data_IF_170007762308
#
_entry.id   IF_170007762308
#
_cell.length_a   1.000
_cell.length_b   1.000
_cell.length_c   1.000
_cell.angle_alpha   90.00
_cell.angle_beta   90.00
_cell.angle_gamma   90.00
#
_symmetry.space_group_name_H-M   'P 1'
#
loop_
_entity.id
_entity.type
_entity.pdbx_description
1 polymer ?
#
# COMPACT_ATOMS: atom_id res chain seq x y z
N UNK A 1 13.43 0.68 21.79
CA UNK A 1 15.23 0.51 21.09
C UNK A 1 15.17 1.54 19.93
N UNK A 2 16.42 1.82 20.04
CA UNK A 2 16.69 2.97 19.47
C UNK A 2 17.42 2.10 17.74
N UNK A 3 16.77 2.35 16.59
CA UNK A 3 17.40 1.78 15.66
C UNK A 3 18.48 2.35 15.25
N UNK A 4 19.69 1.67 14.78
CA UNK A 4 21.06 2.45 14.37
C UNK A 4 21.35 2.38 13.20
N UNK A 5 21.26 2.95 12.39
CA UNK A 5 21.71 3.11 11.29
C UNK A 5 23.28 1.72 10.55
N UNK A 6 22.50 1.16 9.37
CA UNK A 6 23.73 0.42 9.08
C UNK A 6 23.49 0.02 7.61
N UNK A 7 23.97 -0.89 7.25
CA UNK A 7 23.88 -1.48 5.43
C UNK A 7 24.66 -2.67 5.36
N UNK A 8 23.90 -3.42 4.30
CA UNK A 8 24.29 -4.85 4.27
C UNK A 8 25.15 -4.71 3.14
N UNK A 9 26.33 -5.65 3.28
CA UNK A 9 27.36 -5.73 2.20
C UNK A 9 27.19 -7.27 1.84
N UNK A 10 27.06 -7.59 0.66
CA UNK A 10 26.81 -9.14 -0.05
C UNK A 10 28.23 -8.76 -0.26
N UNK A 11 29.04 -10.20 -0.45
CA UNK A 11 29.91 -10.69 -1.50
C UNK A 11 29.90 -12.15 -2.05
N UNK A 12 30.21 -12.22 -3.12
CA UNK A 12 29.75 -13.26 -4.05
C UNK A 12 31.12 -13.87 -3.60
N UNK A 13 31.18 -15.03 -3.87
CA UNK A 13 32.70 -15.86 -4.73
C UNK A 13 33.21 -15.20 -5.11
N UNK A 14 32.65 -14.87 -6.55
CA UNK A 14 33.50 -14.04 -7.47
C UNK A 14 34.50 -13.14 -7.25
N UNK A 15 34.15 -12.50 -5.95
CA UNK A 15 35.04 -11.21 -5.56
C UNK A 15 34.18 -9.93 -5.37
N UNK A 16 32.56 -9.99 -6.41
CA UNK A 16 32.14 -9.05 -6.59
C UNK A 16 31.34 -8.64 -5.25
N UNK A 17 30.91 -7.26 -4.88
CA UNK A 17 30.25 -6.98 -3.55
C UNK A 17 28.94 -5.94 -3.97
N UNK A 18 27.78 -6.23 -3.20
CA UNK A 18 26.62 -5.63 -3.69
C UNK A 18 26.40 -4.95 -2.08
N UNK A 19 25.90 -4.01 -2.05
CA UNK A 19 25.63 -2.99 -0.87
C UNK A 19 23.98 -2.50 -1.08
N UNK A 20 23.64 -2.96 0.27
CA UNK A 20 21.74 -2.43 0.21
C UNK A 20 21.61 -2.04 1.63
N UNK A 21 20.63 -1.06 1.38
CA UNK A 21 19.92 -0.49 2.43
C UNK A 21 19.16 -2.15 3.39
N UNK A 22 18.96 -1.83 4.20
CA UNK A 22 17.89 -2.89 4.82
C UNK A 22 16.51 -2.16 5.26
N UNK A 23 15.44 -2.93 4.67
CA UNK A 23 14.10 -2.12 5.18
C UNK A 23 13.90 -1.87 6.31
N UNK A 24 14.68 -2.59 7.59
CA UNK A 24 14.46 -3.02 8.94
C UNK A 24 15.42 -1.47 9.34
N UNK A 25 15.77 -0.66 8.57
CA UNK A 25 16.44 0.23 9.10
C UNK A 25 15.65 1.55 9.71
N UNK A 26 14.25 1.61 8.83
CA UNK A 26 13.52 2.73 8.58
C UNK A 26 12.22 2.89 9.62
N UNK A 27 11.89 3.86 10.46
CA UNK A 27 11.05 3.65 11.17
C UNK A 27 9.31 3.68 10.32
N UNK A 28 8.49 3.37 11.05
CA UNK A 28 7.23 3.42 10.46
C UNK A 28 7.26 5.43 10.08
N UNK A 29 6.53 5.03 8.94
CA UNK A 29 6.07 6.27 7.91
C UNK A 29 4.31 6.37 8.24
N UNK A 30 3.67 5.54 9.41
CA UNK A 30 2.63 6.36 9.48
C UNK A 30 2.81 6.98 10.79
N UNK A 31 1.91 8.07 10.94
CA UNK A 31 1.46 9.19 11.42
C UNK A 31 0.88 8.37 12.36
N UNK A 32 1.33 8.72 13.98
CA UNK A 32 0.79 8.22 15.27
C UNK A 32 -0.49 8.61 15.59
N UNK A 33 -0.77 9.96 15.15
CA UNK A 33 -2.35 10.64 15.02
C UNK A 33 -3.01 9.81 14.35
N UNK A 34 -3.30 9.23 12.86
CA UNK A 34 -3.57 8.77 12.28
C UNK A 34 -3.82 7.28 12.18
N UNK A 35 -3.13 6.50 12.79
CA UNK A 35 -3.39 4.89 13.60
C UNK A 35 -4.16 5.43 15.18
N UNK A 36 -4.10 6.80 15.83
CA UNK A 36 -4.92 6.65 16.79
C UNK A 36 -6.71 6.58 16.23
N UNK A 37 -6.40 7.80 15.38
CA UNK A 37 -7.79 7.73 14.68
C UNK A 37 -8.74 7.10 14.24
N UNK A 38 -7.85 5.77 13.45
CA UNK A 38 -8.06 4.81 12.81
C UNK A 38 -8.79 3.61 14.25
N UNK A 39 -7.76 3.20 15.16
CA UNK A 39 -8.09 2.44 16.25
C UNK A 39 -9.80 3.01 16.67
N UNK A 40 -9.59 4.62 17.01
CA UNK A 40 -10.95 4.68 17.78
C UNK A 40 -11.80 4.99 16.50
N UNK A 41 -12.08 4.66 15.23
CA UNK A 41 -12.79 4.34 14.05
C UNK A 41 -13.09 5.73 13.64
N UNK A 42 -12.50 6.80 14.27
CA UNK A 42 -13.32 7.97 13.32
C UNK A 42 -12.31 8.06 12.07
N UNK A 43 -11.28 7.51 11.79
CA UNK A 43 -10.41 7.73 10.23
C UNK A 43 -10.82 7.64 9.31
N UNK A 44 -11.73 8.69 8.34
CA UNK A 44 -11.81 8.31 7.17
C UNK A 44 -11.34 8.63 5.81
N UNK A 45 -10.17 8.11 6.13
CA UNK A 45 -8.76 8.89 5.18
C UNK A 45 -7.74 7.85 5.38
N UNK A 46 -8.42 6.20 5.99
CA UNK A 46 -7.60 4.79 6.06
C UNK A 46 -6.51 5.05 4.75
N UNK A 47 -6.87 5.26 3.67
CA UNK A 47 -6.21 4.78 2.02
C UNK A 47 -5.25 6.36 1.83
N UNK A 48 -4.65 6.86 2.85
CA UNK A 48 -3.40 7.94 3.14
C UNK A 48 -1.76 6.90 3.30
N UNK A 49 -2.39 6.04 4.50
CA UNK A 49 -1.41 4.91 4.82
C UNK A 49 -1.94 3.80 4.48
N UNK A 50 -2.91 3.03 4.15
CA UNK A 50 -3.07 1.50 4.19
C UNK A 50 -2.65 1.98 2.19
N UNK A 51 -2.56 0.20 1.84
CA UNK A 51 -2.09 0.23 0.71
C UNK A 51 -0.44 0.51 0.82
N UNK A 52 -0.06 0.98 -0.78
CA UNK A 52 1.45 1.00 -1.21
C UNK A 52 1.94 2.53 -1.65
N UNK A 53 2.43 3.43 -1.05
CA UNK A 53 2.78 4.78 -1.00
C UNK A 53 4.63 5.01 -1.53
N UNK A 54 4.26 5.11 -2.36
CA UNK A 54 5.67 6.01 -2.66
C UNK A 54 6.47 7.15 -1.61
N UNK A 55 7.20 7.07 -1.16
CA UNK A 55 7.65 7.85 -0.15
C UNK A 55 9.59 7.87 -0.25
N UNK A 56 9.70 9.49 -0.16
CA UNK A 56 11.26 9.66 0.12
C UNK A 56 11.95 9.99 2.09
N UNK A 57 12.22 8.69 1.95
CA UNK A 57 12.58 9.35 3.38
C UNK A 57 14.15 10.06 3.74
N UNK A 58 14.89 10.90 4.28
CA UNK A 58 15.89 11.57 3.84
C UNK A 58 16.54 10.85 2.79
N UNK A 59 16.06 11.73 1.52
CA UNK A 59 16.52 10.96 0.26
C UNK A 59 16.53 9.34 -0.17
N UNK A 60 16.31 8.70 0.20
CA UNK A 60 16.08 7.53 0.20
C UNK A 60 14.79 6.99 -0.42
N UNK A 61 14.54 6.81 -1.53
CA UNK A 61 13.13 6.65 -2.28
C UNK A 61 13.24 5.17 -2.24
N UNK A 62 11.96 5.12 -1.57
CA UNK A 62 10.94 3.70 -1.97
C UNK A 62 9.66 3.36 -1.48
N UNK A 63 9.33 2.61 -1.37
CA UNK A 63 7.66 2.12 -1.18
C UNK A 63 7.45 1.80 0.49
N UNK A 64 6.24 2.50 0.91
CA UNK A 64 5.66 2.19 2.18
C UNK A 64 4.44 1.08 2.15
N UNK A 65 4.69 -0.17 2.86
CA UNK A 65 3.36 -0.81 2.43
C UNK A 65 2.79 -1.13 3.65
N UNK A 66 1.62 -0.73 3.94
CA UNK A 66 0.84 -1.19 4.61
C UNK A 66 -0.72 -2.03 4.99
N UNK A 67 -0.74 -2.15 5.71
CA UNK A 67 -2.27 -3.61 5.73
C UNK A 67 -2.45 -3.61 7.06
N UNK A 68 -4.37 -3.36 7.42
CA UNK A 68 -4.73 -3.91 8.03
C UNK A 68 -5.27 -5.53 7.92
N UNK A 69 -4.97 -6.45 8.71
CA UNK A 69 -4.50 -7.69 9.51
C UNK A 69 -4.99 -8.54 10.53
N UNK A 70 -5.77 -7.77 11.43
CA UNK A 70 -5.29 -8.25 13.11
C UNK A 70 -5.61 -10.01 13.36
N UNK A 71 -6.07 -10.57 12.26
CA UNK A 71 -6.01 -12.22 12.55
C UNK A 71 -4.89 -12.83 11.97
N UNK A 72 -3.54 -11.95 11.58
CA UNK A 72 -2.68 -12.83 10.95
C UNK A 72 -1.73 -12.88 12.23
N UNK A 73 -0.88 -14.12 11.82
CA UNK A 73 0.38 -14.22 12.91
C UNK A 73 1.82 -13.58 12.05
N UNK A 74 1.33 -13.23 10.96
CA UNK A 74 2.66 -12.43 9.88
C UNK A 74 2.31 -12.08 8.61
N UNK A 75 2.48 -10.75 8.24
CA UNK A 75 2.25 -10.25 7.06
C UNK A 75 3.77 -10.36 6.17
N UNK A 76 3.48 -10.46 4.83
CA UNK A 76 4.71 -10.63 4.14
C UNK A 76 4.29 -9.20 2.78
N UNK A 77 5.13 -8.25 2.44
CA UNK A 77 5.28 -8.20 0.72
C UNK A 77 5.74 -8.64 0.04
N UNK A 78 5.37 -9.48 -1.44
CA UNK A 78 5.76 -10.00 -2.24
C UNK A 78 5.74 -9.54 -3.19
N UNK A 79 6.76 -9.26 -4.51
CA UNK A 79 6.60 -8.69 -5.70
C UNK A 79 7.84 -9.48 -6.87
N UNK A 80 7.65 -8.73 -7.55
CA UNK A 80 9.19 -8.43 -8.69
C UNK A 80 10.26 -8.43 -7.95
N UNK A 81 10.50 -7.29 -7.29
CA UNK A 81 11.34 -7.03 -6.37
C UNK A 81 11.86 -7.30 -5.20
N UNK A 82 11.28 -8.86 -5.09
CA UNK A 82 11.94 -10.12 -3.91
C UNK A 82 11.76 -11.07 -4.91
N UNK A 83 11.43 -11.26 -5.61
CA UNK A 83 11.60 -12.71 -6.65
C UNK A 83 9.77 -13.45 -6.00
N UNK A 84 8.79 -12.58 -5.51
CA UNK A 84 7.60 -13.17 -4.40
C UNK A 84 8.01 -13.83 -3.27
N UNK A 85 9.41 -13.76 -2.59
CA UNK A 85 9.64 -14.51 -1.77
C UNK A 85 8.81 -13.93 -0.45
N UNK A 86 8.29 -14.04 0.15
CA UNK A 86 7.13 -14.36 1.46
C UNK A 86 8.84 -13.37 2.59
N UNK A 87 9.39 -14.58 2.58
CA UNK A 87 10.56 -14.82 3.81
C UNK A 87 11.62 -13.50 4.07
N UNK A 88 11.94 -12.47 2.66
CA UNK A 88 12.16 -11.32 2.63
C UNK A 88 12.02 -10.16 3.19
N UNK A 89 10.92 -9.61 2.77
CA UNK A 89 10.00 -8.76 3.40
C UNK A 89 8.63 -8.92 4.15
N UNK A 90 9.10 -8.73 5.42
CA UNK A 90 7.96 -9.12 6.62
C UNK A 90 8.01 -8.46 7.41
N UNK A 91 6.40 -7.33 6.71
CA UNK A 91 5.68 -6.23 7.73
C UNK A 91 6.43 -6.19 9.34
N UNK A 92 6.56 -5.31 9.86
CA UNK A 92 6.72 -5.47 11.16
C UNK A 92 4.92 -4.71 12.10
N UNK A 93 4.38 -5.46 12.97
CA UNK A 93 3.32 -4.81 13.29
C UNK A 93 3.21 -3.51 14.21
N UNK A 94 2.71 -3.13 14.34
CA UNK A 94 2.92 -1.61 14.57
C UNK A 94 1.49 -1.88 16.27
N UNK A 95 2.43 -2.03 17.16
CA UNK A 95 1.48 -2.77 18.46
C UNK A 95 0.63 -3.43 18.41
N UNK A 96 -1.15 -3.03 19.32
CA UNK A 96 -1.77 -3.93 19.13
C UNK A 96 -3.13 -3.60 18.36
N UNK A 97 -2.39 -2.79 17.27
CA UNK A 97 -3.54 -2.49 16.45
C UNK A 97 -4.28 -3.00 15.49
N UNK A 98 -2.97 -4.20 14.35
CA UNK A 98 -3.82 -5.10 13.74
C UNK A 98 -3.11 -4.50 12.37
N UNK A 99 -2.58 -3.09 12.26
CA UNK A 99 -1.79 -2.63 11.17
C UNK A 99 -0.50 -3.40 11.08
N UNK A 100 -0.12 -3.65 9.68
CA UNK A 100 1.13 -4.08 9.21
C UNK A 100 2.13 -3.13 8.79
N UNK A 101 3.11 -2.77 9.03
CA UNK A 101 3.77 -1.41 7.92
C UNK A 101 5.35 -2.31 7.45
N UNK A 102 5.68 -1.77 6.83
CA UNK A 102 7.64 -1.83 6.15
C UNK A 102 7.51 -1.45 5.20
N UNK A 103 8.61 0.07 5.04
CA UNK A 103 9.51 0.74 3.84
C UNK A 103 10.29 -0.17 3.45
N UNK A 104 10.00 -0.13 2.25
CA UNK A 104 10.91 -1.24 1.22
C UNK A 104 11.84 -0.05 0.45
N UNK A 105 13.27 0.27 0.58
CA UNK A 105 13.92 0.88 -0.10
C UNK A 105 14.08 0.28 -1.64
N UNK A 106 14.45 1.62 -2.73
CA UNK A 106 14.22 0.99 -4.33
C UNK A 106 13.06 0.48 -5.08
N UNK A 107 12.10 -0.13 -4.30
CA UNK A 107 10.88 -0.17 -4.85
C UNK A 107 10.36 0.67 -5.28
N UNK A 108 10.24 0.83 -6.90
CA UNK A 108 9.84 1.81 -8.01
C UNK A 108 7.96 2.02 -8.39
N UNK A 109 7.41 2.80 -8.43
CA UNK A 109 6.48 2.28 -9.13
C UNK A 109 5.94 1.57 -10.62
N UNK A 110 4.80 0.95 -10.43
CA UNK A 110 4.73 0.35 -11.54
C UNK A 110 5.32 -1.08 -10.98
N UNK A 111 5.71 -1.42 -9.89
CA UNK A 111 5.82 -2.85 -9.45
C UNK A 111 4.64 -3.22 -8.98
N UNK A 112 4.78 -4.74 -9.24
CA UNK A 112 3.80 -5.72 -9.23
C UNK A 112 4.10 -6.30 -7.34
N UNK A 113 3.04 -6.20 -6.81
CA UNK A 113 3.06 -6.76 -5.50
C UNK A 113 1.52 -7.78 -4.92
N UNK A 114 1.74 -8.51 -4.20
CA UNK A 114 0.47 -9.01 -3.16
C UNK A 114 0.87 -8.90 -1.45
N UNK A 115 0.04 -9.20 -0.74
CA UNK A 115 0.30 -9.61 0.27
C UNK A 115 0.44 -10.97 0.92
N UNK A 116 1.08 -11.12 1.63
CA UNK A 116 1.38 -13.03 2.08
C UNK A 116 0.86 -12.85 3.59
N UNK A 117 0.07 -13.33 3.88
CA UNK A 117 -0.11 -13.51 5.03
C UNK A 117 -0.50 -15.46 5.98
N UNK A 118 -0.41 -14.81 6.85
CA UNK A 118 -0.04 -16.27 7.64
C UNK A 118 -0.96 -16.06 8.25
N UNK A 119 -1.92 -16.82 8.40
CA UNK A 119 -3.04 -16.94 9.73
C UNK A 119 -3.15 -17.61 10.64
N UNK A 120 -3.36 -17.54 11.52
CA UNK A 120 -3.75 -18.45 13.17
C UNK A 120 -3.94 -19.95 12.39
N UNK A 121 -3.81 -21.06 12.92
CA UNK A 121 -3.45 -22.32 12.56
C UNK A 121 -2.72 -22.97 11.20
N UNK A 122 -1.40 -21.80 10.60
CA UNK A 122 -0.57 -21.79 9.52
C UNK A 122 -0.40 -21.58 8.34
N UNK A 123 -1.97 -21.55 7.89
CA UNK A 123 -2.58 -21.39 6.45
C UNK A 123 -2.01 -20.26 5.72
N UNK A 124 -1.38 -19.96 4.94
CA UNK A 124 -0.88 -18.90 3.80
C UNK A 124 -1.60 -18.71 2.75
N UNK A 125 -1.89 -17.32 2.47
CA UNK A 125 -2.60 -17.00 1.34
C UNK A 125 -2.11 -15.86 1.04
N UNK A 126 -2.26 -15.56 -0.24
CA UNK A 126 -2.12 -14.59 -0.89
C UNK A 126 -3.13 -13.41 -1.23
N UNK A 127 -3.47 -12.34 -1.19
CA UNK A 127 -4.14 -11.59 -1.52
C UNK A 127 -3.46 -10.40 -1.94
N UNK A 128 -4.34 -9.68 -2.93
CA UNK A 128 -4.53 -8.10 -3.45
C UNK A 128 -4.69 -7.46 -2.46
N UNK A 129 -4.23 -6.05 -2.77
CA UNK A 129 -4.25 -4.96 -2.12
C UNK A 129 -5.84 -4.58 -1.52
N UNK A 130 -6.41 -4.96 -0.55
CA UNK A 130 -7.82 -3.95 -0.38
C UNK A 130 -7.89 -2.66 -0.76
N UNK A 131 -6.66 -1.79 -0.96
CA UNK A 131 -6.21 -0.30 -0.95
C UNK A 131 -5.77 0.19 -2.27
N UNK A 132 -5.53 -1.51 -3.24
CA UNK A 132 -4.81 -1.12 -4.73
C UNK A 132 -5.18 0.22 -5.16
N UNK A 133 -4.71 0.93 -5.85
CA UNK A 133 -5.33 1.96 -6.67
C UNK A 133 -5.21 1.49 -8.00
N UNK A 134 -4.45 0.52 -8.41
CA UNK A 134 -4.60 -0.39 -10.06
C UNK A 134 -4.10 -1.82 -9.64
N UNK A 135 -5.08 -2.76 -10.30
CA UNK A 135 -4.41 -4.17 -9.99
C UNK A 135 -4.50 -5.12 -11.71
N UNK A 136 -3.69 -6.13 -12.11
CA UNK A 136 -3.77 -6.75 -13.19
C UNK A 136 -5.40 -6.84 -14.08
N UNK A 137 -5.39 -7.18 -14.78
CA UNK A 137 -6.78 -7.74 -15.62
C UNK A 137 -6.90 -9.37 -15.73
N UNK A 138 -6.70 -10.22 -14.33
CA UNK A 138 -6.56 -11.47 -14.37
C UNK A 138 -7.32 -11.88 -13.33
N UNK A 139 -7.56 -13.24 -13.44
CA UNK A 139 -8.40 -13.73 -11.89
C UNK A 139 -7.28 -13.73 -11.07
N UNK A 140 -7.36 -13.68 -9.63
CA UNK A 140 -6.13 -13.37 -9.28
C UNK A 140 -4.98 -12.60 -9.43
N UNK A 141 -5.67 -10.96 -9.55
CA UNK A 141 -4.57 -9.98 -9.90
C UNK A 141 -3.60 -9.72 -8.48
N UNK A 142 -2.33 -9.15 -8.97
CA UNK A 142 -1.53 -8.61 -8.47
C UNK A 142 -2.18 -7.11 -8.66
N UNK A 143 -1.29 -6.13 -7.04
CA UNK A 143 -1.53 -4.73 -7.06
C UNK A 143 -0.47 -3.88 -7.91
N UNK A 144 -0.35 -2.61 -8.35
CA UNK A 144 0.37 -2.25 -8.98
C UNK A 144 0.66 -1.18 -7.71
N UNK A 145 2.31 -0.69 -7.49
CA UNK A 145 2.69 0.43 -7.15
C UNK A 145 2.08 1.61 -7.70
N UNK A 146 1.42 2.58 -7.23
CA UNK A 146 1.01 3.81 -8.30
C UNK A 146 1.24 5.10 -8.21
N UNK A 147 2.08 5.68 -9.26
CA UNK A 147 2.45 7.07 -9.12
C UNK A 147 1.42 7.72 -8.69
N UNK A 148 0.97 8.84 -7.15
CA UNK A 148 0.07 9.50 -7.42
C UNK A 148 0.05 10.99 -7.96
N UNK A 149 1.00 11.31 -8.88
CA UNK A 149 1.27 12.64 -9.63
C UNK A 149 0.43 13.20 -10.73
N UNK A 150 -0.75 12.45 -10.35
CA UNK A 150 -2.00 12.79 -11.45
C UNK A 150 -2.38 14.07 -11.45
N UNK A 151 -2.15 15.15 -11.59
CA UNK A 151 -2.49 16.55 -12.16
C UNK A 151 -3.94 16.35 -12.63
N UNK A 152 -5.49 17.18 -11.76
CA UNK A 152 -6.27 16.75 -12.59
C UNK A 152 -6.66 18.24 -13.04
N UNK A 153 -7.07 18.45 -14.14
CA UNK A 153 -7.26 19.88 -14.60
C UNK A 153 -8.44 20.56 -15.26
N UNK A 154 -9.33 19.90 -13.98
CA UNK A 154 -10.54 20.09 -13.42
C UNK A 154 -11.23 21.26 -12.82
N UNK A 155 -10.71 22.37 -12.77
CA UNK A 155 -10.20 23.51 -11.52
C UNK A 155 -11.44 24.74 -11.99
N UNK A 156 -11.76 24.65 -13.45
CA UNK A 156 -12.78 25.29 -13.93
C UNK A 156 -13.87 24.54 -14.13
N UNK A 157 -13.96 23.41 -13.93
CA UNK A 157 -15.62 22.40 -14.13
C UNK A 157 -15.87 22.85 -12.25
N UNK A 158 -14.64 22.58 -11.40
CA UNK A 158 -15.00 22.42 -10.01
C UNK A 158 -15.59 23.81 -9.38
N UNK A 159 -15.32 25.03 -10.27
CA UNK A 159 -15.57 26.11 -9.82
C UNK A 159 -17.16 26.37 -10.10
N UNK A 160 -16.99 26.08 -12.03
CA UNK A 160 -18.17 26.29 -12.43
C UNK A 160 -19.60 25.31 -11.57
N UNK A 161 -19.28 24.49 -10.93
CA UNK A 161 -20.49 23.41 -10.15
C UNK A 161 -20.35 23.65 -8.69
N UNK A 162 -19.48 24.41 -8.44
CA UNK A 162 -20.06 25.76 -6.86
C UNK A 162 -20.77 26.60 -7.18
N UNK A 163 -20.81 27.34 -8.39
CA UNK A 163 -21.57 28.33 -8.75
C UNK A 163 -23.45 28.09 -9.27
N UNK A 164 -23.20 27.19 -9.73
CA UNK A 164 -24.51 26.43 -10.38
C UNK A 164 -24.71 25.21 -9.30
N UNK A 165 -25.46 26.19 -8.27
CA UNK A 165 -26.08 25.16 -7.25
C UNK A 165 -27.89 25.23 -7.94
N UNK A 166 -28.04 24.91 -9.61
CA UNK A 166 -29.48 24.97 -10.01
C UNK A 166 -29.51 23.50 -10.44
N UNK A 167 -29.55 22.73 -9.53
CA UNK A 167 -30.16 21.33 -10.40
C UNK A 167 -31.14 21.17 -10.60
N UNK A 168 -32.28 22.30 -10.44
CA UNK A 168 -33.50 22.10 -11.42
C UNK A 168 -33.22 22.60 -13.04
N UNK A 169 -32.16 23.53 -13.23
CA UNK A 169 -32.69 23.96 -14.13
C UNK A 169 -31.24 23.63 -15.52
N UNK A 170 -30.62 22.48 -14.85
CA UNK A 170 -29.52 22.14 -15.94
C UNK A 170 -30.09 21.25 -16.39
N UNK A 171 -29.68 20.79 -17.69
CA UNK A 171 -30.05 19.42 -18.13
C UNK A 171 -28.97 18.05 -17.17
N UNK A 172 -29.54 17.44 -17.24
CA UNK A 172 -29.25 15.86 -15.89
C UNK A 172 -30.05 14.45 -16.98
N UNK A 173 -28.38 13.86 -17.22
CA UNK A 173 -28.71 12.16 -17.75
C UNK A 173 -28.54 11.43 -16.42
N UNK A 174 -29.42 10.60 -16.55
CA UNK A 174 -29.15 9.68 -15.02
C UNK A 174 -29.36 8.00 -15.98
N UNK A 175 -28.19 6.87 -15.62
CA UNK A 175 -28.15 6.00 -16.13
C UNK A 175 -28.19 4.91 -14.59
N UNK A 176 -29.46 4.08 -14.62
CA UNK A 176 -29.41 3.39 -13.47
C UNK A 176 -29.48 1.96 -14.38
N UNK A 177 -28.06 1.32 -13.57
CA UNK A 177 -27.72 0.07 -14.15
C UNK A 177 -28.15 -1.36 -12.65
N UNK A 178 -28.76 -1.99 -13.03
CA UNK A 178 -28.75 -3.29 -12.18
C UNK A 178 -28.13 -4.11 -12.57
N UNK A 179 -26.77 -4.67 -11.65
CA UNK A 179 -26.45 -5.91 -12.05
C UNK A 179 -27.40 -7.23 -11.68
N UNK A 180 -27.38 -8.20 -12.62
CA UNK A 180 -27.78 -9.93 -12.96
C UNK A 180 -27.32 -10.09 -11.24
N UNK A 181 -28.57 -10.55 -10.38
CA UNK A 181 -28.02 -11.41 -9.18
C UNK A 181 -27.68 -12.62 -9.82
N UNK A 182 -26.56 -12.98 -9.41
CA UNK A 182 -25.37 -14.03 -9.61
C UNK A 182 -26.20 -15.28 -8.91
N UNK A 183 -26.26 -15.66 -9.01
CA UNK A 183 -27.40 -17.07 -8.31
C UNK A 183 -26.08 -18.06 -7.54
N UNK A 184 -26.11 -17.51 -6.43
CA UNK A 184 -24.71 -18.09 -5.54
C UNK A 184 -25.42 -19.47 -5.42
#
# INVERSE_FOLDING_TARGET
KSKFAYTVEFRFEDGNTFETDDAYNYPSMIKKSDLKSFIEGNNTHVYRFLGAHEVDYKGTKGVDFAIWAPEALRVSVVGEFNNWDGRIHQLEAIDSTGVFELFVPGVKASSLYKFEIRLKGGKVVLITDPFSKMAESKSEPASFVCDDNFKWSDEEWLSNRKSRNKYKEAPMSVYAYSLPDEDV
#
